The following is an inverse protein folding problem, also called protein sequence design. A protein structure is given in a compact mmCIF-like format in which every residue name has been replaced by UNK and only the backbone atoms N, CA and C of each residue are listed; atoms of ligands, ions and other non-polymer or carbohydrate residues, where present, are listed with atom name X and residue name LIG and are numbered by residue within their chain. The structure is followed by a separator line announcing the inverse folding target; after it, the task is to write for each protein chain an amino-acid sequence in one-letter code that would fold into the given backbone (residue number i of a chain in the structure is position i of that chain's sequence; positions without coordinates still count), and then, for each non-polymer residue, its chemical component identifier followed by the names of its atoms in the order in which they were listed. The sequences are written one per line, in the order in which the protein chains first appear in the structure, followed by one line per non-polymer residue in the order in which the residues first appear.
data_IF_384854135177
#
_entry.id   IF_384854135177
#
_cell.length_a   1.000
_cell.length_b   1.000
_cell.length_c   1.000
_cell.angle_alpha   90.00
_cell.angle_beta   90.00
_cell.angle_gamma   90.00
#
_symmetry.space_group_name_H-M   'P 1'
#
loop_
_entity.id
_entity.type
_entity.pdbx_description
1 polymer ?
#
# COMPACT_ATOMS: atom_id res chain seq x y z
N UNK A 1 24.60 -1.04 -3.23
CA UNK A 1 23.67 -0.67 -4.32
C UNK A 1 24.19 -0.66 -6.24
N UNK A 2 25.60 -0.15 -5.86
CA UNK A 2 26.04 -0.01 -7.21
C UNK A 2 26.60 -1.55 -7.28
N UNK A 3 27.36 -2.18 -6.42
CA UNK A 3 27.76 -3.55 -6.79
C UNK A 3 26.72 -4.62 -7.07
N UNK A 4 25.90 -4.31 -6.38
CA UNK A 4 24.40 -5.45 -6.80
C UNK A 4 24.09 -5.15 -8.30
N UNK A 5 24.23 -4.13 -8.52
CA UNK A 5 23.65 -3.65 -10.02
C UNK A 5 24.73 -4.21 -11.02
N UNK A 6 26.31 -4.12 -10.66
CA UNK A 6 26.97 -4.62 -11.12
C UNK A 6 27.28 -6.15 -11.56
N UNK A 7 26.98 -6.40 -10.40
CA UNK A 7 26.85 -8.06 -10.24
C UNK A 7 25.60 -8.82 -10.76
N UNK A 8 24.82 -8.23 -10.64
CA UNK A 8 23.09 -8.23 -11.45
C UNK A 8 23.31 -8.80 -12.71
N UNK A 9 22.27 -10.26 -13.04
CA UNK A 9 22.11 -10.84 -14.16
C UNK A 9 20.93 -10.42 -14.91
N UNK A 10 19.93 -9.09 -14.39
CA UNK A 10 19.30 -8.60 -15.12
C UNK A 10 19.58 -6.65 -15.04
N UNK A 11 20.27 -6.41 -15.41
CA UNK A 11 20.64 -5.10 -15.16
C UNK A 11 19.99 -3.77 -15.92
N UNK A 12 18.74 -3.94 -16.41
CA UNK A 12 17.59 -2.72 -16.40
C UNK A 12 16.81 -2.71 -15.30
N UNK A 13 16.25 -3.83 -15.05
CA UNK A 13 15.81 -4.59 -13.56
C UNK A 13 16.17 -3.54 -11.94
N UNK A 14 17.73 -4.14 -12.55
CA UNK A 14 18.26 -3.78 -11.08
C UNK A 14 19.05 -1.89 -11.23
N UNK A 15 19.12 -1.67 -12.08
CA UNK A 15 18.92 -0.33 -12.10
C UNK A 15 17.58 1.08 -12.39
N UNK A 16 16.72 0.81 -12.89
CA UNK A 16 15.59 1.34 -13.12
C UNK A 16 14.58 1.04 -12.58
N UNK A 17 14.55 -0.56 -11.81
CA UNK A 17 13.53 -0.86 -11.43
C UNK A 17 12.31 -1.63 -11.75
N UNK A 18 11.65 -2.56 -11.44
CA UNK A 18 10.38 -2.98 -11.95
C UNK A 18 9.45 -2.00 -12.28
N UNK A 19 8.83 -2.55 -13.85
CA UNK A 19 7.80 -1.39 -14.70
C UNK A 19 6.65 -0.93 -13.89
N UNK A 20 6.13 -1.86 -12.60
CA UNK A 20 4.86 -1.28 -11.78
C UNK A 20 5.83 -0.52 -10.43
N UNK A 21 7.08 -0.24 -10.45
CA UNK A 21 7.67 0.16 -9.01
C UNK A 21 8.71 1.55 -9.38
N UNK A 22 9.60 1.33 -10.53
CA UNK A 22 10.68 2.11 -10.82
C UNK A 22 12.07 2.55 -9.70
N UNK A 23 11.92 1.05 -8.92
CA UNK A 23 13.03 1.39 -7.27
C UNK A 23 13.81 0.70 -7.94
N UNK A 24 14.31 1.17 -8.87
CA UNK A 24 15.89 0.77 -9.20
C UNK A 24 17.31 1.63 -8.25
N UNK A 25 18.38 0.98 -8.83
CA UNK A 25 19.40 1.80 -8.45
C UNK A 25 19.21 3.35 -8.29
N UNK A 26 18.89 4.29 -9.41
CA UNK A 26 18.31 5.47 -9.62
C UNK A 26 17.81 6.13 -8.88
N UNK A 27 16.14 5.36 -8.32
CA UNK A 27 15.72 6.01 -6.79
C UNK A 27 16.55 5.59 -5.36
N UNK A 28 17.02 4.61 -5.25
CA UNK A 28 17.50 4.46 -3.87
C UNK A 28 18.89 5.68 -3.92
N UNK A 29 19.44 5.21 -5.24
CA UNK A 29 20.90 6.60 -4.55
C UNK A 29 19.88 8.41 -4.48
N UNK A 30 18.78 8.28 -5.05
CA UNK A 30 18.15 9.55 -5.45
C UNK A 30 17.92 9.54 -3.70
N UNK A 31 17.41 8.88 -3.02
CA UNK A 31 17.15 8.85 -1.59
C UNK A 31 17.98 9.23 -0.64
N UNK A 32 19.12 8.04 -1.23
CA UNK A 32 20.79 8.37 -0.18
C UNK A 32 21.15 10.22 -0.68
N UNK A 33 20.80 10.78 -1.75
CA UNK A 33 21.28 11.99 -1.34
C UNK A 33 20.32 12.86 -1.22
N UNK A 34 19.35 12.84 -0.69
CA UNK A 34 18.43 13.40 -0.19
C UNK A 34 18.71 13.22 1.22
N UNK A 35 18.94 12.44 2.00
CA UNK A 35 19.28 12.15 3.13
C UNK A 35 20.95 12.71 3.56
N UNK A 36 21.93 12.85 2.52
CA UNK A 36 22.86 13.22 2.42
C UNK A 36 22.88 15.10 2.71
N UNK A 37 21.65 15.65 1.67
CA UNK A 37 21.42 16.72 1.91
C UNK A 37 21.10 17.46 2.80
N UNK A 38 19.45 16.66 3.82
CA UNK A 38 18.84 17.07 4.60
C UNK A 38 20.27 17.14 5.90
N UNK A 39 20.97 16.36 5.95
CA UNK A 39 21.84 15.89 7.20
C UNK A 39 22.77 17.04 7.02
N UNK A 40 23.34 17.48 5.86
CA UNK A 40 24.52 18.67 5.73
C UNK A 40 23.41 20.46 5.79
N UNK A 41 22.25 20.29 5.32
CA UNK A 41 21.48 21.36 4.96
C UNK A 41 20.57 21.52 6.63
N UNK A 42 20.50 20.78 6.96
CA UNK A 42 19.22 21.12 8.42
C UNK A 42 20.35 21.20 9.80
N UNK A 43 20.76 22.72 9.92
CA UNK A 43 21.80 22.86 10.95
C UNK A 43 21.38 23.18 12.35
N UNK A 44 19.87 23.93 12.63
CA UNK A 44 18.95 24.16 13.48
C UNK A 44 17.77 23.87 13.77
N UNK A 45 17.52 23.92 15.03
CA UNK A 45 16.20 23.53 15.43
C UNK A 45 14.98 24.43 14.49
N UNK A 46 14.57 25.51 14.12
CA UNK A 46 13.74 26.02 13.15
C UNK A 46 13.78 25.80 12.00
N UNK A 47 14.72 24.96 11.33
CA UNK A 47 15.03 24.11 10.32
C UNK A 47 14.07 23.15 10.59
N UNK A 48 14.57 22.00 11.77
CA UNK A 48 13.66 20.81 11.71
C UNK A 48 12.28 21.22 12.19
N UNK A 49 11.94 22.32 13.17
CA UNK A 49 10.71 22.78 13.15
C UNK A 49 9.73 22.68 11.50
N UNK A 50 10.41 23.26 10.96
CA UNK A 50 9.74 24.19 9.32
C UNK A 50 9.81 22.47 8.91
N UNK A 51 10.39 21.60 8.83
CA UNK A 51 10.40 20.06 8.15
C UNK A 51 9.02 19.68 8.79
N UNK A 52 9.31 19.27 10.28
CA UNK A 52 8.38 18.83 10.84
C UNK A 52 7.15 18.82 10.56
N UNK A 53 6.53 20.67 10.89
CA UNK A 53 5.28 21.37 10.54
C UNK A 53 4.85 20.69 9.22
N UNK A 54 5.65 21.12 7.70
CA UNK A 54 6.05 20.88 6.53
C UNK A 54 4.92 18.97 5.99
N UNK A 55 5.92 17.97 6.78
CA UNK A 55 5.70 16.86 6.97
C UNK A 55 4.13 16.45 7.06
N UNK A 56 4.13 17.12 8.92
CA UNK A 56 2.86 16.98 8.95
C UNK A 56 1.39 17.46 8.43
N UNK A 57 1.88 18.86 7.70
CA UNK A 57 0.28 19.33 6.95
C UNK A 57 0.98 18.41 5.62
N UNK A 58 1.51 18.04 4.70
CA UNK A 58 1.50 17.34 3.95
C UNK A 58 0.99 16.05 4.34
N UNK A 59 1.07 15.10 5.27
CA UNK A 59 -0.12 13.87 6.13
C UNK A 59 -1.27 13.97 5.92
N UNK A 60 -1.67 15.06 6.70
CA UNK A 60 -3.02 15.46 6.68
C UNK A 60 -3.51 15.60 5.30
N UNK A 61 -3.40 16.21 4.50
CA UNK A 61 -3.83 16.16 3.02
C UNK A 61 -3.79 14.93 2.61
N UNK A 62 -2.65 13.96 2.71
CA UNK A 62 -2.72 12.77 2.56
C UNK A 62 -3.94 12.15 3.06
N UNK A 63 -3.81 12.16 4.32
CA UNK A 63 -5.08 11.49 5.22
C UNK A 63 -6.44 11.57 5.30
N UNK A 64 -6.79 12.88 4.22
CA UNK A 64 -7.67 13.85 4.28
C UNK A 64 -8.52 12.73 2.72
N UNK A 65 -7.14 12.49 2.15
CA UNK A 65 -7.64 12.37 0.82
C UNK A 65 -8.05 10.19 0.91
N UNK A 66 -6.97 9.91 2.10
CA UNK A 66 -7.03 8.38 2.40
C UNK A 66 -8.62 8.18 2.89
N UNK A 67 -8.96 8.97 3.76
CA UNK A 67 -10.18 8.98 4.39
C UNK A 67 -11.42 9.04 3.31
N UNK A 68 -11.47 9.74 2.26
CA UNK A 68 -12.27 9.50 1.01
C UNK A 68 -12.26 8.35 0.56
N UNK A 69 -11.56 7.51 0.32
CA UNK A 69 -10.83 6.57 -0.17
C UNK A 69 -11.24 5.08 0.70
N UNK A 70 -11.21 5.30 2.38
CA UNK A 70 -11.82 4.80 3.37
C UNK A 70 -12.99 4.64 3.55
N UNK A 71 -13.88 5.69 3.11
CA UNK A 71 -15.45 5.73 3.04
C UNK A 71 -16.01 5.39 1.74
N UNK A 72 -15.00 5.12 0.66
CA UNK A 72 -15.85 4.42 -0.72
C UNK A 72 -16.02 5.49 -1.38
N UNK A 73 -15.41 6.66 -1.26
CA UNK A 73 -15.70 7.82 -2.01
C UNK A 73 -14.82 8.39 -2.69
N UNK A 74 -13.82 7.72 -3.23
CA UNK A 74 -12.76 8.38 -3.73
C UNK A 74 -12.88 9.34 -4.54
N UNK A 75 -11.56 10.04 -4.25
CA UNK A 75 -11.99 11.48 -4.70
C UNK A 75 -11.34 11.70 -6.39
N UNK A 76 -10.01 10.48 -6.67
CA UNK A 76 -9.35 10.33 -7.58
C UNK A 76 -10.08 9.42 -8.57
N UNK A 77 -11.73 8.58 -7.82
CA UNK A 77 -12.62 8.25 -9.21
C UNK A 77 -13.28 9.46 -9.34
N UNK A 78 -13.45 10.87 -9.11
CA UNK A 78 -13.72 11.77 -9.45
C UNK A 78 -13.90 12.11 -10.90
N UNK A 79 -14.29 12.92 -11.78
CA UNK A 79 -14.13 13.71 -12.86
C UNK A 79 -12.43 14.84 -12.35
N UNK A 80 -12.80 15.45 -11.58
CA UNK A 80 -12.08 16.23 -10.49
C UNK A 80 -10.90 15.63 -10.20
N UNK A 81 -10.64 15.01 -9.91
CA UNK A 81 -9.69 13.68 -9.80
C UNK A 81 -8.91 13.29 -10.80
N UNK A 82 -9.55 12.85 -11.45
CA UNK A 82 -9.05 12.32 -12.61
C UNK A 82 -8.39 13.06 -13.82
N UNK A 83 -9.02 13.97 -14.09
CA UNK A 83 -7.69 16.02 -13.90
C UNK A 83 -6.91 16.31 -14.09
N UNK A 84 -7.16 16.31 -12.40
CA UNK A 84 -5.86 16.36 -11.74
C UNK A 84 -4.76 15.41 -12.11
N UNK A 85 -4.95 14.12 -12.05
CA UNK A 85 -3.46 13.20 -12.66
C UNK A 85 -3.87 12.57 -14.04
N UNK A 86 -4.40 12.86 -14.39
CA UNK A 86 -4.16 13.22 -15.84
C UNK A 86 -3.83 14.07 -17.11
N UNK A 87 -2.78 13.71 -17.35
CA UNK A 87 -2.10 14.36 -18.36
C UNK A 87 -3.04 14.79 -19.69
N UNK A 88 -3.20 16.12 -20.14
CA UNK A 88 -4.00 16.02 -21.14
C UNK A 88 -4.12 15.18 -22.47
N UNK A 89 -2.64 15.19 -22.71
CA UNK A 89 -2.55 13.85 -23.83
C UNK A 89 -3.22 12.62 -23.70
N UNK A 90 -3.84 11.74 -22.19
CA UNK A 90 -4.32 11.16 -22.11
C UNK A 90 -5.92 11.31 -21.56
N UNK A 91 -5.92 12.29 -22.22
CA UNK A 91 -7.56 12.56 -21.80
C UNK A 91 -8.68 11.83 -22.32
N UNK A 92 -8.16 10.71 -23.28
CA UNK A 92 -9.25 9.94 -23.71
C UNK A 92 -8.90 8.50 -23.29
N UNK A 93 -8.38 8.55 -21.95
CA UNK A 93 -8.11 7.57 -21.20
C UNK A 93 -9.24 7.65 -20.03
N UNK A 94 -9.54 9.08 -20.13
CA UNK A 94 -10.69 9.09 -18.74
C UNK A 94 -11.47 8.05 -17.67
N UNK A 95 -12.28 7.64 -19.18
CA UNK A 95 -13.62 6.77 -18.77
C UNK A 95 -12.80 5.49 -18.29
N UNK A 96 -12.10 5.10 -18.77
CA UNK A 96 -11.10 3.57 -18.61
C UNK A 96 -10.59 3.48 -17.49
N UNK A 97 -10.07 5.03 -16.84
CA UNK A 97 -9.43 4.88 -15.27
C UNK A 97 -10.21 4.35 -14.56
N UNK A 98 -10.05 3.42 -13.94
CA UNK A 98 -10.26 2.57 -12.65
C UNK A 98 -9.38 2.38 -11.77
N UNK A 99 -9.01 3.01 -10.70
CA UNK A 99 -7.85 2.68 -9.50
C UNK A 99 -9.06 1.90 -8.46
N UNK A 100 -9.45 0.39 -8.83
CA UNK A 100 -10.10 -0.17 -8.02
C UNK A 100 -8.48 -1.10 -7.71
N UNK A 101 -7.90 -0.40 -6.90
CA UNK A 101 -6.95 -1.55 -6.13
C UNK A 101 -8.17 -2.85 -5.70
N UNK A 102 -7.82 -4.08 -6.32
CA UNK A 102 -8.41 -5.23 -5.65
C UNK A 102 -9.15 -5.19 -4.86
N UNK A 103 -10.85 -5.87 -5.07
CA UNK A 103 -11.45 -5.84 -4.14
C UNK A 103 -11.42 -5.30 -3.02
N UNK A 104 -10.38 -4.61 -2.12
CA UNK A 104 -10.27 -4.55 -1.05
C UNK A 104 -10.79 -3.23 -0.44
N UNK A 105 -11.00 -2.22 -0.77
CA UNK A 105 -11.85 -0.83 -0.30
C UNK A 105 -10.46 -0.05 0.53
N UNK A 106 -8.91 -0.92 -0.12
CA UNK A 106 -7.66 -0.29 1.05
C UNK A 106 -7.84 1.47 0.63
N UNK A 107 -6.86 2.19 1.66
CA UNK A 107 -6.25 3.21 1.59
C UNK A 107 -5.30 3.08 1.17
N UNK A 108 -5.07 3.82 -0.18
CA UNK A 108 -3.80 4.02 -1.15
C UNK A 108 -3.07 5.52 -1.02
N UNK A 109 -3.84 6.08 -0.58
CA UNK A 109 -3.79 7.74 -0.50
C UNK A 109 -3.39 8.37 -2.00
N UNK A 110 -2.23 9.24 -1.81
CA UNK A 110 -1.73 9.32 -3.13
C UNK A 110 -0.43 8.64 -3.90
N UNK A 111 0.37 7.71 -2.79
CA UNK A 111 1.31 7.01 -2.98
C UNK A 111 1.01 5.48 -4.01
N UNK A 112 -0.54 5.34 -4.19
CA UNK A 112 -0.80 4.45 -4.98
C UNK A 112 -0.43 2.85 -4.60
N UNK A 113 0.16 2.55 -3.38
CA UNK A 113 0.54 1.33 -2.83
C UNK A 113 0.17 1.35 -1.26
N UNK A 114 -0.45 0.65 -1.38
CA UNK A 114 -0.95 0.23 0.08
C UNK A 114 -0.14 0.35 1.34
N UNK A 115 1.53 -0.55 0.72
CA UNK A 115 2.43 -0.54 1.99
C UNK A 115 2.85 0.92 1.85
N UNK A 116 3.31 1.38 0.83
CA UNK A 116 3.96 2.62 0.88
C UNK A 116 2.85 3.83 1.89
N UNK A 117 1.49 4.04 2.00
CA UNK A 117 0.84 5.17 2.87
C UNK A 117 1.09 3.95 4.49
N UNK A 118 0.83 2.62 4.64
CA UNK A 118 1.19 2.31 5.98
C UNK A 118 2.43 2.46 6.30
N UNK A 119 3.58 2.18 5.91
CA UNK A 119 4.89 2.97 6.20
C UNK A 119 5.32 4.46 6.30
N UNK A 120 4.64 5.27 5.65
CA UNK A 120 4.40 6.64 5.84
C UNK A 120 3.50 6.88 6.77
N UNK A 121 2.50 6.27 7.02
CA UNK A 121 1.40 7.22 8.40
C UNK A 121 1.93 6.73 9.50
N UNK A 122 2.75 5.30 9.45
CA UNK A 122 3.16 4.80 10.46
C UNK A 122 4.52 5.75 11.31
N UNK A 123 5.11 6.26 10.16
CA UNK A 123 6.17 7.35 10.61
C UNK A 123 5.98 8.43 11.20
N UNK A 124 4.95 9.03 10.34
CA UNK A 124 4.13 10.07 11.06
C UNK A 124 3.61 10.13 12.06
N UNK A 125 2.79 9.07 12.20
CA UNK A 125 2.05 9.04 13.55
C UNK A 125 3.52 9.01 14.76
N UNK A 126 4.15 7.89 14.73
CA UNK A 126 5.12 8.04 15.63
C UNK A 126 5.87 9.16 16.10
N UNK A 127 6.17 9.91 14.75
CA UNK A 127 7.05 11.18 15.37
C UNK A 127 5.84 12.18 16.00
N UNK A 128 4.69 12.39 14.93
CA UNK A 128 3.15 12.91 16.25
C UNK A 128 3.15 12.94 17.23
N UNK A 129 2.93 11.73 17.57
CA UNK A 129 2.66 11.17 18.68
C UNK A 129 3.73 11.02 19.96
N UNK A 130 5.14 10.98 19.73
CA UNK A 130 6.49 11.56 20.69
C UNK A 130 6.23 13.09 20.84
N UNK A 131 5.77 13.75 20.00
CA UNK A 131 5.92 15.26 19.95
C UNK A 131 4.92 15.40 20.79
N UNK A 132 3.82 15.30 20.45
CA UNK A 132 2.58 15.33 21.98
C UNK A 132 2.95 14.82 23.38
N UNK A 133 3.93 13.75 23.60
CA UNK A 133 4.31 13.62 24.91
C UNK A 133 5.10 14.71 25.47
N UNK A 134 6.51 15.23 24.69
CA UNK A 134 7.85 15.77 24.91
C UNK A 134 7.21 17.56 24.58
N UNK A 135 6.24 18.52 23.87
CA UNK A 135 6.32 19.38 23.58
C UNK A 135 5.28 19.47 25.15
N UNK A 136 5.29 21.16 25.30
CA UNK A 136 4.32 21.63 26.46
C UNK A 136 3.65 22.40 26.34
N UNK A 137 3.76 23.42 24.90
CA UNK A 137 2.24 24.03 24.32
C UNK A 137 1.20 22.95 24.22
N UNK A 138 0.33 23.54 24.44
CA UNK A 138 -1.24 22.99 24.34
C UNK A 138 -1.79 23.13 22.72
N UNK A 139 -1.57 24.09 22.05
CA UNK A 139 -1.96 23.97 21.12
C UNK A 139 -1.07 23.37 20.08
N UNK A 140 0.14 23.21 20.03
CA UNK A 140 1.24 22.58 19.42
C UNK A 140 0.69 20.93 19.55
N UNK A 141 0.55 20.54 21.20
CA UNK A 141 0.08 19.41 21.53
C UNK A 141 -1.31 18.99 21.10
N UNK A 142 -2.14 19.71 20.46
CA UNK A 142 -3.86 19.41 20.06
C UNK A 142 -3.33 19.33 18.58
N UNK A 143 -2.77 19.72 17.71
CA UNK A 143 -2.15 19.83 16.16
C UNK A 143 -1.19 18.99 16.33
N UNK A 144 -0.90 18.01 16.71
CA UNK A 144 0.09 16.97 16.47
C UNK A 144 -0.68 15.61 17.33
N UNK A 145 -1.67 15.85 17.93
CA UNK A 145 -2.91 14.74 18.02
C UNK A 145 -3.71 14.41 16.88
N UNK A 146 -3.98 15.93 16.16
CA UNK A 146 -5.07 15.30 15.65
C UNK A 146 -4.50 14.96 13.87
N UNK A 147 -2.87 15.30 13.70
CA UNK A 147 -1.88 14.22 13.02
C UNK A 147 -1.73 12.90 13.43
N UNK A 148 -1.45 12.82 14.70
CA UNK A 148 -1.56 11.34 15.01
C UNK A 148 -3.20 10.07 14.35
N UNK A 149 -3.99 11.34 14.87
CA UNK A 149 -5.50 10.49 14.77
C UNK A 149 -5.25 10.60 13.12
N UNK A 150 -5.40 11.24 12.09
CA UNK A 150 -5.74 11.24 10.76
C UNK A 150 -4.62 10.06 10.28
N UNK A 151 -3.24 10.37 10.60
CA UNK A 151 -2.29 9.18 10.18
C UNK A 151 -2.85 7.72 10.87
N UNK A 152 -3.40 7.81 11.69
CA UNK A 152 -3.57 6.43 13.00
C UNK A 152 -4.87 5.52 11.87
N UNK A 153 -6.01 6.23 11.79
CA UNK A 153 -6.71 6.08 10.54
C UNK A 153 -6.66 5.76 9.28
N UNK A 154 -5.56 6.22 8.52
CA UNK A 154 -5.08 6.22 7.20
C UNK A 154 -4.27 4.77 7.28
N UNK A 155 -3.74 4.59 8.77
CA UNK A 155 -2.28 3.40 8.71
C UNK A 155 -4.26 2.26 8.64
N UNK A 156 -4.95 2.16 9.35
CA UNK A 156 -6.05 1.55 9.41
C UNK A 156 -6.42 0.51 8.21
N UNK A 157 -7.10 2.33 7.23
CA UNK A 157 -7.21 1.75 6.20
C UNK A 157 -6.49 1.40 5.16
N UNK A 158 -5.47 1.24 5.40
CA UNK A 158 -3.96 0.67 4.37
C UNK A 158 -4.11 -0.77 4.30
N UNK A 159 -4.58 -1.59 5.54
CA UNK A 159 -4.39 -2.75 5.37
C UNK A 159 -3.31 -3.21 5.48
N UNK A 160 -1.84 -2.37 5.62
CA UNK A 160 -0.68 -2.82 5.62
C UNK A 160 -0.03 -3.62 6.97
N UNK A 161 -0.10 -4.91 7.08
CA UNK A 161 0.35 -6.01 7.85
C UNK A 161 2.02 -4.99 8.69
N UNK A 162 2.62 -5.08 7.79
CA UNK A 162 3.90 -4.52 7.92
C UNK A 162 4.14 -3.11 8.88
N UNK A 163 3.41 -2.45 8.71
CA UNK A 163 3.48 -0.97 8.97
C UNK A 163 2.37 -1.05 10.28
N UNK A 164 1.84 -2.32 11.15
CA UNK A 164 0.89 -2.28 12.08
C UNK A 164 1.91 -3.02 12.97
N UNK A 165 2.61 -4.08 12.59
CA UNK A 165 3.99 -4.63 13.00
C UNK A 165 4.39 -3.44 13.80
N UNK A 166 5.04 -2.20 12.87
CA UNK A 166 5.74 -1.55 13.05
C UNK A 166 5.17 -0.80 14.21
N UNK A 167 3.86 -0.14 14.05
CA UNK A 167 3.55 0.56 15.25
C UNK A 167 3.18 -0.23 16.21
N UNK A 168 3.19 -1.54 16.71
CA UNK A 168 2.93 -1.94 17.79
C UNK A 168 4.38 -1.88 18.25
N UNK A 169 5.56 -2.20 17.67
CA UNK A 169 7.04 -2.16 18.54
C UNK A 169 7.45 -0.66 18.70
N UNK A 170 6.41 -0.12 17.94
CA UNK A 170 7.02 1.44 18.46
C UNK A 170 5.72 1.71 19.57
N UNK A 171 4.51 0.89 20.09
CA UNK A 171 4.35 1.48 21.13
C UNK A 171 4.67 0.46 22.42
N UNK A 172 5.30 -0.49 21.41
CA UNK A 172 6.10 -0.94 23.43
C UNK A 172 7.65 -0.48 23.48
N UNK A 173 8.05 0.37 22.56
CA UNK A 173 9.19 1.03 22.82
C UNK A 173 8.96 2.12 23.09
N UNK A 174 7.32 3.32 22.84
CA UNK A 174 7.30 4.47 23.92
C UNK A 174 6.78 4.36 25.14
N UNK A 175 6.65 2.93 25.38
CA UNK A 175 6.17 2.56 26.96
C UNK A 175 7.35 2.60 27.51
N UNK A 176 8.45 2.00 27.38
CA UNK A 176 9.77 2.07 27.79
C UNK A 176 10.15 3.48 28.12
N UNK A 177 10.68 4.14 26.66
CA UNK A 177 11.17 5.28 26.75
C UNK A 177 10.47 6.43 27.64
N UNK A 178 9.35 6.87 27.27
CA UNK A 178 8.39 7.62 27.67
C UNK A 178 7.53 7.39 28.52
N UNK A 179 7.63 5.99 29.48
CA UNK A 179 6.88 6.14 30.57
C UNK A 179 6.16 6.96 31.62
N UNK A 180 7.25 7.98 32.02
CA UNK A 180 7.05 9.15 32.89
C UNK A 180 6.68 10.20 32.05
N UNK A 181 6.84 10.27 30.88
CA UNK A 181 5.94 11.12 30.04
C UNK A 181 4.36 10.90 30.07
N UNK A 182 4.30 9.40 29.41
CA UNK A 182 2.72 9.27 29.53
C UNK A 182 1.95 9.34 30.80
N UNK A 183 2.55 8.86 32.13
CA UNK A 183 1.81 9.21 33.22
C UNK A 183 1.47 10.70 33.47
N UNK A 184 2.38 11.79 32.53
CA UNK A 184 2.23 13.14 33.26
C UNK A 184 1.38 13.43 32.44
N UNK A 185 0.96 13.00 31.45
CA UNK A 185 0.19 13.24 30.07
C UNK A 185 -1.07 12.71 30.23
N UNK A 186 -1.45 11.34 31.04
CA UNK A 186 -2.56 11.01 30.98
C UNK A 186 -3.75 11.34 31.04
N UNK A 187 -4.23 12.23 31.42
CA UNK A 187 -5.28 13.06 31.53
C UNK A 187 -5.87 13.86 29.97
N UNK A 188 -4.75 13.98 29.10
CA UNK A 188 -4.31 14.62 28.35
C UNK A 188 -5.09 13.28 27.45
N UNK A 189 -4.25 12.51 27.33
CA UNK A 189 -4.83 11.21 26.56
C UNK A 189 -6.20 10.59 26.97
N UNK A 190 -6.26 10.17 27.83
CA UNK A 190 -8.02 10.33 28.49
C UNK A 190 -9.00 10.71 27.61
N UNK A 191 -8.74 12.02 28.04
CA UNK A 191 -9.66 13.21 27.37
C UNK A 191 -10.36 12.93 25.60
N UNK A 192 -8.72 13.15 25.27
CA UNK A 192 -8.30 13.06 23.38
C UNK A 192 -9.61 11.51 22.90
N UNK A 193 -8.61 10.65 23.88
CA UNK A 193 -9.41 9.19 23.74
C UNK A 193 -10.98 9.03 23.53
N UNK A 194 -11.16 9.81 24.73
CA UNK A 194 -12.99 10.00 24.68
C UNK A 194 -13.82 10.54 23.71
N UNK A 195 -12.97 11.56 23.20
CA UNK A 195 -13.39 12.91 22.23
C UNK A 195 -13.42 12.13 21.31
N UNK A 196 -12.00 10.93 20.56
CA UNK A 196 -12.54 10.50 19.38
C UNK A 196 -13.19 8.94 19.20
N UNK A 197 -13.10 8.28 20.70
CA UNK A 197 -14.69 7.47 20.52
C UNK A 197 -15.97 8.51 20.37
N UNK A 198 -16.14 9.42 21.08
CA UNK A 198 -17.58 10.08 20.49
C UNK A 198 -17.47 10.53 19.03
N UNK A 199 -16.61 10.68 18.57
CA UNK A 199 -16.23 10.91 17.34
C UNK A 199 -16.35 9.92 16.23
N UNK A 200 -15.89 8.66 16.83
CA UNK A 200 -16.11 7.59 15.89
C UNK A 200 -17.67 7.19 16.05
N UNK A 201 -18.00 7.06 17.38
CA UNK A 201 -19.36 6.38 17.17
C UNK A 201 -20.57 7.27 16.57
N UNK A 202 -20.08 9.22 16.33
CA UNK A 202 -21.12 9.69 15.56
C UNK A 202 -20.95 9.43 14.38
N UNK A 203 -19.59 9.35 13.94
CA UNK A 203 -19.76 9.08 12.33
C UNK A 203 -19.83 7.74 12.23
N UNK A 204 -19.61 6.89 12.61
CA UNK A 204 -20.24 5.18 12.53
C UNK A 204 -21.79 5.19 12.21
N UNK A 205 -22.35 6.29 13.31
CA UNK A 205 -23.93 6.00 13.11
C UNK A 205 -24.67 6.52 12.46
N UNK A 206 -23.87 7.68 11.81
CA UNK A 206 -24.00 8.56 10.70
C UNK A 206 -23.95 8.18 9.07
N UNK A 207 -23.03 7.28 9.66
CA UNK A 207 -22.96 5.95 7.81
C UNK A 207 -23.11 4.70 7.99
N UNK A 208 -23.86 4.53 8.95
CA UNK A 208 -25.21 3.01 8.98
C UNK A 208 -24.38 1.84 9.37
N UNK A 209 -22.89 2.06 10.22
CA UNK A 209 -21.96 1.05 10.40
C UNK A 209 -20.46 0.71 9.75
N UNK A 210 -20.53 1.10 8.76
CA UNK A 210 -19.74 1.11 7.43
C UNK A 210 -17.95 1.14 8.39
N UNK A 211 -18.35 2.43 8.74
CA UNK A 211 -16.78 2.60 9.54
C UNK A 211 -16.60 1.37 10.75
N UNK A 212 -17.15 0.73 11.27
CA UNK A 212 -17.19 -0.64 11.92
C UNK A 212 -16.84 -1.78 10.96
N UNK A 213 -17.53 -1.83 10.19
CA UNK A 213 -17.35 -2.78 8.79
C UNK A 213 -16.04 -2.80 8.20
N UNK A 214 -15.70 -1.96 7.57
CA UNK A 214 -14.71 -1.58 7.50
C UNK A 214 -13.19 -2.05 8.24
N UNK A 215 -13.20 -1.63 9.46
CA UNK A 215 -12.41 -1.61 10.64
C UNK A 215 -11.67 -3.89 10.72
N UNK A 216 -13.21 -4.19 10.96
CA UNK A 216 -13.31 -5.71 11.31
C UNK A 216 -12.77 -6.20 10.02
N UNK A 217 -13.14 -5.64 8.97
CA UNK A 217 -12.88 -6.34 7.75
C UNK A 217 -11.06 -6.18 7.44
N UNK A 218 -10.71 -5.25 7.93
CA UNK A 218 -8.98 -4.62 7.41
C UNK A 218 -8.67 -5.54 9.13
N UNK A 219 -9.32 -5.73 10.18
CA UNK A 219 -8.35 -6.67 11.01
C UNK A 219 -8.42 -8.13 10.08
N UNK A 220 -9.34 -8.21 10.26
CA UNK A 220 -9.75 -10.01 9.21
C UNK A 220 -8.69 -10.17 8.17
N UNK A 221 -8.19 -9.07 7.34
CA UNK A 221 -7.14 -9.33 5.98
C UNK A 221 -6.04 -9.21 6.65
N UNK A 222 -5.67 -8.94 8.13
CA UNK A 222 -4.58 -8.98 9.08
C UNK A 222 -3.96 -10.54 9.70
N UNK A 223 -5.30 -11.22 9.35
CA UNK A 223 -5.22 -12.09 10.31
C UNK A 223 -5.54 -13.24 9.33
N UNK A 224 -6.02 -13.55 8.20
CA UNK A 224 -6.39 -14.02 7.52
C UNK A 224 -5.05 -14.50 6.80
N UNK A 225 -3.80 -15.48 6.85
CA UNK A 225 -3.04 -15.72 5.98
C UNK A 225 -3.18 -16.30 5.01
N UNK A 226 -2.88 -15.62 3.99
CA UNK A 226 -3.31 -16.13 2.03
C UNK A 226 -2.09 -17.27 2.39
N UNK A 227 -2.69 -18.47 3.06
CA UNK A 227 -1.55 -19.53 2.40
C UNK A 227 -1.29 -19.60 1.05
N UNK A 228 -0.41 -19.53 -0.17
CA UNK A 228 0.11 -19.60 -1.08
C UNK A 228 0.82 -20.63 -1.33
N UNK A 229 -0.32 -21.54 -2.21
CA UNK A 229 0.55 -22.82 -2.70
C UNK A 229 1.08 -23.11 -3.50
N UNK A 230 2.04 -22.15 -3.80
CA UNK A 230 3.03 -21.99 -4.55
C UNK A 230 4.19 -22.74 -4.38
N UNK A 231 4.70 -23.90 -5.44
CA UNK A 231 5.95 -24.51 -4.78
C UNK A 231 6.91 -23.35 -5.55
N UNK A 232 7.23 -23.68 -6.90
CA UNK A 232 8.02 -23.10 -8.26
C UNK A 232 7.80 -22.28 -9.37
N UNK A 233 8.47 -21.49 -10.17
CA UNK A 233 7.75 -21.19 -11.69
C UNK A 233 9.11 -21.38 -12.63
N UNK A 234 8.98 -22.35 -13.19
CA UNK A 234 9.88 -22.46 -14.40
C UNK A 234 9.23 -21.43 -15.53
N UNK A 235 10.83 -20.25 -15.79
CA UNK A 235 10.26 -19.47 -17.09
C UNK A 235 11.30 -19.91 -18.28
N UNK A 236 10.59 -20.42 -19.76
CA UNK A 236 10.55 -20.72 -21.07
C UNK A 236 10.79 -19.64 -21.36
N UNK A 237 11.41 -19.68 -22.82
CA UNK A 237 11.56 -18.39 -23.90
C UNK A 237 9.38 -17.80 -23.95
N UNK A 238 9.12 -19.27 -24.54
CA UNK A 238 7.17 -18.73 -24.84
C UNK A 238 6.95 -19.35 -23.61
N UNK A 239 7.02 -20.01 -22.89
CA UNK A 239 5.77 -20.68 -21.80
C UNK A 239 6.36 -20.24 -20.38
N UNK A 240 5.08 -20.07 -19.78
CA UNK A 240 6.06 -20.42 -17.80
C UNK A 240 5.04 -21.55 -17.38
N UNK A 241 5.74 -21.91 -16.09
CA UNK A 241 5.55 -23.05 -16.04
C UNK A 241 5.05 -22.75 -14.64
N UNK A 242 3.88 -22.92 -13.67
CA UNK A 242 3.83 -22.31 -12.49
C UNK A 242 3.59 -23.78 -11.68
N UNK A 243 3.82 -24.10 -10.94
CA UNK A 243 3.83 -25.32 -10.07
C UNK A 243 3.19 -25.02 -8.38
N UNK A 244 1.92 -25.51 -8.81
CA UNK A 244 1.72 -25.42 -6.87
C UNK A 244 1.62 -26.57 -6.13
N UNK A 245 1.33 -26.54 -4.75
CA UNK A 245 1.54 -27.82 -4.02
C UNK A 245 0.43 -28.95 -4.42
N UNK A 246 -0.61 -28.63 -5.13
CA UNK A 246 -1.90 -29.97 -5.66
C UNK A 246 -2.13 -30.30 -6.85
N UNK A 247 -1.36 -29.17 -8.14
CA UNK A 247 -1.29 -28.77 -9.04
C UNK A 247 -0.39 -28.00 -9.99
N UNK A 248 -0.53 -28.16 -11.18
CA UNK A 248 -0.12 -27.10 -11.77
C UNK A 248 -0.36 -26.69 -13.24
N UNK A 249 0.06 -25.23 -13.41
CA UNK A 249 -0.40 -24.53 -14.55
C UNK A 249 0.58 -24.18 -15.30
N UNK A 250 0.82 -24.57 -17.09
CA UNK A 250 1.70 -24.05 -18.20
C UNK A 250 0.70 -22.72 -18.92
N UNK A 251 1.20 -21.79 -18.96
CA UNK A 251 0.76 -20.58 -20.16
C UNK A 251 1.96 -20.25 -21.06
N UNK A 252 0.88 -20.24 -22.27
CA UNK A 252 2.33 -20.75 -23.50
C UNK A 252 1.70 -19.32 -24.11
N UNK A 253 2.99 -18.37 -24.85
CA UNK A 253 2.44 -17.58 -25.57
C UNK A 253 2.30 -18.18 -26.95
N UNK A 254 1.06 -18.19 -27.64
CA UNK A 254 0.66 -19.17 -29.39
C UNK A 254 0.85 -17.88 -30.46
N UNK A 255 1.67 -16.75 -30.50
CA UNK A 255 1.44 -15.98 -31.34
C UNK A 255 1.11 -14.47 -31.42
N UNK A 256 1.14 -14.34 -29.64
CA UNK A 256 0.40 -12.70 -29.18
C UNK A 256 -0.91 -13.57 -28.36
N UNK A 257 -1.54 -15.03 -28.24
CA UNK A 257 -2.68 -15.46 -27.61
C UNK A 257 -1.95 -16.51 -26.62
N UNK A 258 -2.66 -16.21 -25.44
CA UNK A 258 -2.10 -17.51 -24.59
C UNK A 258 -2.88 -17.92 -24.31
N UNK A 259 -2.45 -19.58 -24.51
CA UNK A 259 -3.12 -20.59 -24.29
C UNK A 259 -2.73 -21.02 -22.91
N UNK A 260 -3.61 -21.93 -21.93
CA UNK A 260 -3.31 -22.57 -20.69
C UNK A 260 -3.87 -24.04 -20.88
N UNK A 261 -2.86 -24.43 -20.11
CA UNK A 261 -2.67 -26.11 -19.99
C UNK A 261 -2.61 -26.60 -18.46
N UNK A 262 -3.26 -27.40 -17.88
CA UNK A 262 -3.22 -28.24 -16.85
C UNK A 262 -1.68 -29.18 -17.30
N UNK A 263 -1.30 -30.20 -15.51
CA UNK A 263 0.41 -30.46 -15.78
C UNK A 263 0.12 -31.74 -16.73
N UNK A 264 -1.03 -32.14 -17.37
CA UNK A 264 -1.03 -33.16 -18.69
C UNK A 264 -0.67 -32.58 -19.57
N UNK A 265 -1.00 -31.72 -20.30
CA UNK A 265 -0.81 -31.23 -20.98
C UNK A 265 -2.30 -30.84 -21.88
N UNK A 266 -3.50 -30.86 -21.02
CA UNK A 266 -4.38 -31.04 -21.58
C UNK A 266 -5.03 -29.26 -21.21
N UNK A 267 -5.57 -28.42 -22.66
CA UNK A 267 -6.02 -27.09 -22.26
C UNK A 267 -6.67 -26.89 -21.40
N UNK A 268 -6.85 -25.86 -20.80
CA UNK A 268 -7.73 -25.06 -19.77
C UNK A 268 -8.65 -23.96 -20.55
N UNK A 269 -9.82 -24.47 -20.32
CA UNK A 269 -10.69 -23.07 -20.51
C UNK A 269 -10.60 -22.16 -19.77
N UNK A 270 -10.48 -20.45 -20.13
CA UNK A 270 -10.66 -19.76 -19.21
C UNK A 270 -11.14 -18.56 -19.23
N UNK A 271 -11.68 -18.03 -18.40
CA UNK A 271 -12.26 -16.49 -19.16
C UNK A 271 -11.38 -15.55 -19.03
N UNK A 272 -11.74 -14.03 -19.67
CA UNK A 272 -11.52 -12.75 -19.25
C UNK A 272 -12.32 -12.01 -18.46
N UNK A 273 -11.91 -12.20 -16.96
CA UNK A 273 -12.39 -11.32 -16.00
C UNK A 273 -12.30 -10.05 -16.05
N UNK A 274 -11.08 -9.06 -16.36
CA UNK A 274 -10.88 -7.78 -16.81
C UNK A 274 -9.78 -7.61 -17.82
N UNK A 275 -9.65 -6.98 -18.39
CA UNK A 275 -8.85 -6.62 -19.42
C UNK A 275 -7.33 -7.41 -19.31
N UNK A 276 -6.70 -8.18 -20.00
CA UNK A 276 -5.35 -9.19 -19.79
C UNK A 276 -5.57 -10.17 -18.25
N UNK A 277 -6.68 -10.11 -18.05
CA UNK A 277 -6.73 -10.94 -16.53
C UNK A 277 -7.95 -12.19 -17.19
N UNK A 278 -7.06 -13.17 -16.71
CA UNK A 278 -7.41 -14.41 -17.05
C UNK A 278 -7.30 -15.36 -15.96
N UNK A 279 -9.21 -16.17 -16.07
CA UNK A 279 -9.00 -17.26 -14.79
C UNK A 279 -9.45 -18.37 -15.47
N UNK A 280 -9.22 -19.44 -14.86
CA UNK A 280 -9.78 -20.86 -15.67
C UNK A 280 -10.92 -21.40 -15.03
N UNK A 281 -11.96 -22.02 -15.38
CA UNK A 281 -12.84 -22.17 -15.30
C UNK A 281 -13.09 -23.25 -14.76
N UNK A 282 -11.98 -24.30 -14.47
CA UNK A 282 -11.67 -25.66 -13.85
C UNK A 282 -11.76 -25.69 -12.33
N UNK A 283 -11.95 -26.80 -12.06
CA UNK A 283 -11.28 -26.70 -10.25
C UNK A 283 -10.17 -27.90 -10.69
N UNK A 284 -9.09 -27.70 -9.89
CA UNK A 284 -8.76 -26.85 -9.17
C UNK A 284 -8.32 -25.27 -9.01
N UNK A 285 -8.57 -25.25 -10.79
CA UNK A 285 -6.82 -24.31 -11.65
C UNK A 285 -8.19 -22.76 -11.33
N UNK A 286 -9.73 -22.65 -11.07
CA UNK A 286 -10.11 -21.46 -10.85
C UNK A 286 -10.03 -20.87 -9.39
N UNK A 287 -9.26 -21.56 -9.06
CA UNK A 287 -8.89 -20.28 -7.49
C UNK A 287 -8.08 -19.47 -7.62
N UNK A 288 -7.48 -19.64 -8.67
CA UNK A 288 -5.92 -18.36 -9.04
C UNK A 288 -6.25 -17.75 -10.91
N UNK A 289 -6.31 -15.79 -10.27
CA UNK A 289 -5.99 -15.40 -11.59
C UNK A 289 -4.78 -14.91 -11.27
N UNK A 290 -4.30 -14.48 -12.75
CA UNK A 290 -3.63 -14.56 -14.03
C UNK A 290 -3.43 -13.05 -15.08
N UNK A 291 -2.80 -12.02 -14.32
CA UNK A 291 -2.64 -10.74 -15.37
C UNK A 291 -1.51 -11.01 -16.20
N UNK A 292 -1.89 -11.01 -17.31
CA UNK A 292 -0.98 -11.40 -18.71
C UNK A 292 -0.50 -9.70 -18.83
N UNK A 293 0.73 -9.31 -19.01
CA UNK A 293 1.59 -8.20 -19.39
C UNK A 293 2.75 -8.48 -20.67
N UNK A 294 1.92 -8.20 -21.97
CA UNK A 294 3.15 -8.18 -22.94
C UNK A 294 3.96 -6.71 -22.45
N UNK A 295 5.87 -6.87 -22.68
CA UNK A 295 6.52 -6.25 -22.18
C UNK A 295 6.31 -5.39 -23.91
N UNK A 296 7.50 -4.41 -23.54
CA UNK A 296 7.56 -3.66 -25.14
C UNK A 296 9.05 -4.05 -25.41
N UNK A 297 9.85 -5.42 -24.79
CA UNK A 297 10.66 -5.80 -25.05
C UNK A 297 10.58 -7.24 -25.55
N UNK A 298 9.60 -7.54 -25.94
CA UNK A 298 9.13 -9.07 -25.94
C UNK A 298 9.40 -10.32 -25.23
N UNK A 299 8.87 -9.79 -23.76
CA UNK A 299 9.19 -10.77 -23.05
C UNK A 299 7.47 -10.57 -22.66
N UNK A 300 6.94 -11.86 -22.06
CA UNK A 300 6.08 -12.07 -21.21
C UNK A 300 6.16 -11.95 -19.81
N UNK A 301 5.44 -10.65 -18.80
CA UNK A 301 5.12 -10.67 -18.30
C UNK A 301 3.84 -11.08 -17.21
N UNK A 302 4.01 -12.30 -16.54
CA UNK A 302 2.75 -12.55 -16.21
C UNK A 302 2.45 -12.14 -14.39
N UNK A 303 1.41 -11.43 -14.02
CA UNK A 303 1.28 -11.27 -12.21
C UNK A 303 0.61 -12.08 -12.13
N UNK A 304 0.85 -13.13 -11.49
CA UNK A 304 -0.51 -14.39 -10.74
C UNK A 304 -0.80 -13.44 -9.32
N UNK A 305 -2.02 -13.38 -9.51
CA UNK A 305 -2.84 -13.07 -7.99
C UNK A 305 -3.06 -14.50 -7.55
N UNK A 306 -2.03 -15.35 -6.71
CA UNK A 306 -2.17 -16.29 -6.34
C UNK A 306 -3.13 -15.86 -4.62
N UNK A 307 -3.53 -15.28 -4.44
CA UNK A 307 -4.67 -15.77 -2.91
C UNK A 307 -5.71 -15.79 -3.55
N UNK A 308 -6.05 -17.25 -3.13
CA UNK A 308 -7.00 -17.99 -2.83
C UNK A 308 -7.73 -17.12 -1.94
N UNK A 309 -9.34 -17.05 -3.05
CA UNK A 309 -10.54 -16.60 -2.74
C UNK A 309 -10.82 -17.66 -1.55
N UNK A 310 -11.28 -17.73 -0.42
CA UNK A 310 -11.96 -18.86 0.21
C UNK A 310 -12.86 -17.53 0.90
N UNK A 311 -13.72 -18.03 0.37
CA UNK A 311 -15.21 -17.04 0.53
C UNK A 311 -15.68 -16.78 1.53
#
# INVERSE_FOLDING_TARGET
IILSVIFSSYKSVATKGFIDRYEGMYALLSYLSLMFLAYNTVDNEKQVKVLVYALSISSLVMSLIGLTQFLGKDIFMTDFGKNLILPKTYEHLKDTLNFTFAASKATYGTLYNINYVGVYTSMIFTISITLVLLLKDKKQKLFFLLVSAANFLTLLGSRSRAALLSFGVYIVLAIIFYRRQIKHSLRFFTLAFVVILVIFFGVNSALDGTVTDRLISGVKSLIEVSYIDFEDVVLEDDAIDIKFTDHGIRIVNEDGFFTFYDELGNPLEVEMVEEGTYKPTKEPYNKHTFKLLMSDTSGLIVQADLATNKG
#
